data_IF_610704258362
#
_entry.id   IF_610704258362
#
_cell.length_a   1.000
_cell.length_b   1.000
_cell.length_c   1.000
_cell.angle_alpha   90.00
_cell.angle_beta   90.00
_cell.angle_gamma   90.00
#
_symmetry.space_group_name_H-M   'P 1'
#
loop_
_entity.id
_entity.type
_entity.pdbx_description
1 polymer ?
#
# COMPACT_ATOMS: atom_id res chain seq x y z
N UNK A 1 12.74 21.37 37.75
CA UNK A 1 11.96 21.01 37.15
C UNK A 1 10.88 20.80 36.26
N UNK A 2 11.41 19.95 35.13
CA UNK A 2 10.75 18.29 34.99
C UNK A 2 9.21 18.71 34.49
N UNK A 3 8.52 18.82 33.71
CA UNK A 3 7.33 17.80 32.60
C UNK A 3 7.97 17.10 31.95
N UNK A 4 8.76 16.28 31.78
CA UNK A 4 9.05 14.90 31.06
C UNK A 4 7.40 14.71 30.30
N UNK A 5 7.40 14.90 28.90
CA UNK A 5 6.45 14.55 28.21
C UNK A 5 6.29 13.07 28.24
N UNK A 6 5.39 12.68 29.40
CA UNK A 6 4.94 11.14 29.38
C UNK A 6 4.70 10.78 28.18
N UNK A 7 5.32 9.64 28.14
CA UNK A 7 5.51 8.63 26.44
C UNK A 7 4.10 8.03 27.42
N UNK A 8 2.99 8.64 26.70
CA UNK A 8 1.27 8.07 26.78
C UNK A 8 1.67 6.77 25.71
N UNK A 9 1.94 5.50 27.15
CA UNK A 9 1.86 4.19 27.02
C UNK A 9 0.25 4.53 26.00
N UNK A 10 0.73 4.06 24.27
CA UNK A 10 -1.08 3.90 23.66
C UNK A 10 -1.11 2.51 24.26
N UNK A 11 -1.83 2.00 24.94
CA UNK A 11 -2.22 0.82 25.76
C UNK A 11 -3.57 0.06 24.48
N UNK A 12 -4.04 0.86 23.54
CA UNK A 12 -4.92 0.29 22.49
C UNK A 12 -3.87 -0.02 21.28
N UNK A 13 -4.56 -1.49 21.28
CA UNK A 13 -4.15 -2.35 19.90
C UNK A 13 -4.38 -1.31 18.54
N UNK A 14 -3.83 -0.49 18.15
CA UNK A 14 -4.02 0.70 16.88
C UNK A 14 -3.93 -0.21 16.04
N UNK A 15 -5.12 -0.07 14.71
CA UNK A 15 -4.09 -0.71 13.37
C UNK A 15 -3.87 0.25 12.26
N UNK A 16 -3.03 0.17 11.52
CA UNK A 16 -2.56 0.82 10.55
C UNK A 16 -3.47 0.27 9.25
N UNK A 17 -4.35 1.02 8.39
CA UNK A 17 -4.54 0.80 7.24
C UNK A 17 -3.87 1.59 6.20
N UNK A 18 -3.14 1.02 5.16
CA UNK A 18 -2.81 1.14 4.14
C UNK A 18 -3.15 0.72 3.01
N UNK A 19 -3.43 2.08 1.45
CA UNK A 19 -3.37 1.55 0.63
C UNK A 19 -2.39 2.30 -0.33
N UNK A 20 -0.99 1.40 -0.35
CA UNK A 20 -0.02 2.45 -0.99
C UNK A 20 0.84 1.76 -2.29
N UNK A 21 1.24 1.96 -3.38
CA UNK A 21 1.83 1.37 -4.38
C UNK A 21 1.38 1.96 -5.79
N UNK A 22 0.40 2.21 -6.00
CA UNK A 22 -0.03 3.01 -7.34
C UNK A 22 0.93 3.35 -7.94
N UNK A 23 1.68 4.88 -7.12
CA UNK A 23 2.79 5.47 -7.46
C UNK A 23 4.14 4.75 -7.81
N UNK A 24 4.14 4.27 -7.27
CA UNK A 24 5.67 3.30 -7.39
C UNK A 24 5.78 2.47 -8.45
N UNK A 25 4.37 1.70 -9.13
CA UNK A 25 3.87 1.19 -10.10
C UNK A 25 4.34 1.80 -11.29
N UNK A 26 4.80 3.25 -11.37
CA UNK A 26 4.63 4.23 -12.58
C UNK A 26 5.99 4.47 -12.49
N UNK A 27 7.02 4.20 -11.80
CA UNK A 27 8.54 3.78 -11.77
C UNK A 27 9.49 2.86 -11.48
N UNK A 28 8.87 1.95 -10.90
CA UNK A 28 9.98 0.78 -10.31
C UNK A 28 8.52 -0.42 -10.98
N UNK A 29 9.68 -1.64 -11.04
CA UNK A 29 9.63 -2.91 -11.34
C UNK A 29 8.56 -3.25 -10.13
N UNK A 30 7.66 -4.48 -9.82
CA UNK A 30 6.67 -5.17 -8.33
C UNK A 30 7.89 -4.99 -7.73
N UNK A 31 9.13 -6.03 -7.82
CA UNK A 31 9.96 -6.13 -6.80
C UNK A 31 10.45 -5.27 -6.25
N UNK A 32 10.68 -4.20 -7.09
CA UNK A 32 11.47 -3.02 -6.34
C UNK A 32 10.12 -2.39 -5.36
N UNK A 33 9.23 -1.76 -5.85
CA UNK A 33 7.91 -1.11 -5.15
C UNK A 33 8.10 -1.97 -3.98
N UNK A 34 7.34 -3.38 -3.85
CA UNK A 34 7.30 -4.26 -2.83
C UNK A 34 8.55 -3.93 -2.13
N UNK A 35 10.16 -4.18 -2.32
CA UNK A 35 10.92 -3.77 -1.04
C UNK A 35 10.66 -2.44 -0.52
N UNK A 36 10.17 -1.57 -1.24
CA UNK A 36 10.14 0.00 -0.80
C UNK A 36 8.89 -0.23 0.45
N UNK A 37 8.29 -1.09 0.53
CA UNK A 37 6.93 -1.78 1.14
C UNK A 37 7.65 -2.38 2.27
N UNK A 38 8.30 -3.04 2.40
CA UNK A 38 8.91 -3.73 3.22
C UNK A 38 9.68 -3.11 4.09
N UNK A 39 10.56 -1.90 3.88
CA UNK A 39 11.13 -0.81 3.98
C UNK A 39 10.48 -0.27 5.44
N UNK A 40 8.88 -0.09 4.30
CA UNK A 40 7.93 0.91 5.05
C UNK A 40 7.62 -0.02 6.66
N UNK A 41 7.35 -1.46 5.93
CA UNK A 41 6.41 -1.75 7.65
C UNK A 41 7.83 -2.07 8.38
N UNK A 42 9.08 -2.45 8.08
CA UNK A 42 10.59 -2.75 9.32
C UNK A 42 10.19 -0.66 10.00
N UNK A 43 10.19 0.27 9.38
CA UNK A 43 9.82 1.29 10.15
C UNK A 43 8.92 1.59 10.93
N UNK A 44 7.63 1.42 10.35
CA UNK A 44 6.20 1.44 10.91
C UNK A 44 6.29 0.47 12.37
N UNK A 45 6.99 -0.65 12.77
CA UNK A 45 7.03 -1.63 13.91
C UNK A 45 8.27 -1.58 14.48
N UNK A 46 9.56 -0.69 14.24
CA UNK A 46 9.94 -0.29 14.31
C UNK A 46 10.03 1.01 15.87
N UNK A 47 9.26 1.68 15.35
CA UNK A 47 8.51 3.33 15.63
C UNK A 47 6.85 2.34 16.69
N UNK A 48 6.04 1.91 16.43
CA UNK A 48 4.95 1.48 16.65
C UNK A 48 4.97 -0.30 16.53
N UNK A 49 5.84 -1.01 17.70
CA UNK A 49 5.91 -2.37 17.64
C UNK A 49 4.61 -3.10 18.10
N UNK A 50 3.82 -2.59 18.23
CA UNK A 50 1.70 -3.36 19.05
C UNK A 50 1.20 -3.12 17.84
N UNK A 51 1.65 -2.69 16.87
CA UNK A 51 0.52 -1.77 15.37
C UNK A 51 0.29 -2.96 14.62
N UNK A 52 -0.97 -3.46 14.27
CA UNK A 52 -1.11 -4.30 13.47
C UNK A 52 -1.71 -3.20 11.93
N UNK A 53 -0.88 -4.31 11.19
CA UNK A 53 -0.98 -3.91 10.03
C UNK A 53 -2.20 -3.91 8.86
N UNK A 54 -2.76 -3.27 8.22
CA UNK A 54 -3.97 -3.51 7.23
C UNK A 54 -3.48 -3.30 5.78
N UNK A 55 -2.39 -3.84 5.15
CA UNK A 55 -2.84 -3.85 3.82
C UNK A 55 -4.30 -4.06 2.40
N UNK A 56 -4.45 -2.81 1.90
CA UNK A 56 -5.35 -2.73 1.50
C UNK A 56 -4.67 -3.15 -0.49
N UNK A 57 -5.15 -4.32 -0.97
CA UNK A 57 -4.21 -3.93 -2.57
C UNK A 57 -4.71 -3.28 -3.17
N UNK A 58 -3.49 -2.88 -4.05
CA UNK A 58 -4.30 -1.55 -5.43
C UNK A 58 -5.36 -1.80 -6.37
N UNK A 59 -5.77 -1.30 -6.72
CA UNK A 59 -6.88 -1.68 -8.33
C UNK A 59 -5.69 -1.91 -9.36
N UNK A 60 -6.49 -2.90 -9.93
CA UNK A 60 -5.13 -3.16 -11.62
C UNK A 60 -5.14 -1.70 -12.26
N UNK A 61 -4.79 -0.87 -13.04
CA UNK A 61 -4.91 0.14 -13.71
C UNK A 61 -5.20 -0.08 -15.66
N UNK A 62 -6.01 0.90 -15.64
CA UNK A 62 -6.41 1.07 -16.76
C UNK A 62 -5.98 1.30 -18.10
N UNK A 63 -4.49 0.49 -18.61
CA UNK A 63 -3.55 1.22 -19.65
C UNK A 63 -4.38 2.32 -20.37
N UNK A 64 -5.36 1.69 -21.01
CA UNK A 64 -5.92 2.48 -22.47
C UNK A 64 -6.31 3.76 -21.77
N UNK A 65 -6.74 4.22 -20.91
CA UNK A 65 -6.92 5.04 -20.13
C UNK A 65 -6.14 5.95 -19.83
N UNK A 66 -4.60 5.56 -19.66
CA UNK A 66 -3.43 6.15 -19.72
C UNK A 66 -2.85 7.21 -20.87
N UNK A 67 -3.35 8.66 -20.75
CA UNK A 67 -3.02 9.30 -21.51
C UNK A 67 -1.56 9.30 -21.93
N UNK A 68 -1.05 9.51 -22.95
CA UNK A 68 0.62 8.83 -23.36
C UNK A 68 1.73 9.87 -23.33
N UNK A 69 1.47 10.67 -21.92
CA UNK A 69 2.47 11.33 -21.13
C UNK A 69 3.17 10.45 -20.01
N UNK A 70 2.99 9.21 -20.01
CA UNK A 70 3.48 8.23 -19.05
C UNK A 70 4.03 7.20 -19.90
N UNK A 71 5.17 7.52 -20.49
CA UNK A 71 6.26 6.83 -20.69
C UNK A 71 6.67 5.69 -19.91
N UNK A 72 6.30 4.03 -20.19
CA UNK A 72 6.20 2.86 -19.32
C UNK A 72 5.84 3.01 -18.13
N UNK A 73 4.74 3.13 -17.86
CA UNK A 73 3.99 2.55 -16.63
C UNK A 73 4.00 0.95 -16.90
N UNK A 74 5.13 0.22 -15.64
CA UNK A 74 5.04 -1.06 -15.87
C UNK A 74 3.65 -1.92 -14.80
N UNK A 75 2.61 -2.35 -16.08
CA UNK A 75 1.17 -2.21 -14.93
C UNK A 75 1.11 -3.90 -14.56
N UNK A 76 1.97 -4.18 -14.04
CA UNK A 76 2.51 -5.58 -13.17
C UNK A 76 1.64 -5.50 -11.81
N UNK A 77 0.28 -4.65 -12.13
CA UNK A 77 -0.04 -4.63 -10.74
C UNK A 77 -0.63 -6.23 -10.13
N UNK A 78 -0.33 -6.91 -10.73
CA UNK A 78 -1.15 -8.52 -10.58
C UNK A 78 -0.29 -9.36 -9.49
N UNK A 79 0.97 -8.86 -10.14
CA UNK A 79 2.59 -9.44 -9.69
C UNK A 79 2.97 -8.77 -8.46
N UNK A 80 2.53 -6.92 -8.09
CA UNK A 80 2.93 -6.82 -7.07
C UNK A 80 1.75 -6.80 -5.70
N UNK A 81 0.68 -6.88 -6.17
CA UNK A 81 -0.52 -7.56 -5.19
C UNK A 81 -0.40 -9.04 -4.76
N UNK A 82 0.21 -9.70 -5.91
CA UNK A 82 0.47 -11.39 -5.42
C UNK A 82 2.25 -11.10 -4.39
N UNK A 83 2.79 -9.72 -4.30
CA UNK A 83 3.93 -10.27 -3.47
C UNK A 83 3.34 -9.30 -2.16
N UNK A 84 2.42 -8.41 -2.08
CA UNK A 84 1.83 -7.99 -1.05
C UNK A 84 0.88 -9.27 -0.06
N UNK A 85 0.80 -10.30 -1.01
CA UNK A 85 -0.24 -11.19 -0.57
C UNK A 85 0.64 -12.03 0.84
N UNK A 86 2.01 -12.20 0.03
CA UNK A 86 2.93 -12.89 0.60
C UNK A 86 3.34 -12.80 2.18
N UNK A 87 3.15 -11.11 2.71
CA UNK A 87 3.20 -10.67 3.86
C UNK A 87 2.15 -10.91 4.55
N UNK A 88 0.61 -11.92 4.26
CA UNK A 88 0.22 -12.18 5.75
C UNK A 88 0.78 -13.17 6.58
N UNK A 89 0.32 -12.25 7.78
CA UNK A 89 0.66 -13.43 8.49
C UNK A 89 -0.21 -12.88 10.30
N UNK A 90 0.26 -13.28 11.44
CA UNK A 90 -0.42 -12.72 12.51
C UNK A 90 -0.55 -11.36 12.89
N UNK A 91 0.72 -10.23 12.37
CA UNK A 91 0.42 -8.95 12.48
C UNK A 91 0.30 -8.08 11.50
N UNK A 92 0.19 -8.71 10.24
CA UNK A 92 -0.58 -8.45 9.05
C UNK A 92 -1.32 -9.09 7.89
N UNK A 93 -2.57 -8.45 8.02
CA UNK A 93 -3.47 -8.75 7.14
C UNK A 93 -3.43 -7.91 6.05
N UNK A 94 -4.21 -8.69 4.82
CA UNK A 94 -4.34 -8.51 3.50
C UNK A 94 -5.53 -8.44 3.45
N UNK A 95 -6.36 -7.49 2.57
CA UNK A 95 -7.66 -7.44 2.30
C UNK A 95 -7.57 -6.84 0.83
N UNK A 96 -8.49 -7.54 -0.12
CA UNK A 96 -8.42 -7.64 -1.24
C UNK A 96 -9.73 -7.23 -1.46
N UNK A 97 -10.05 -6.02 -1.58
CA UNK A 97 -11.03 -4.88 -2.19
C UNK A 97 -11.91 -5.24 -3.33
N UNK A 98 -11.41 -6.48 -4.19
CA UNK A 98 -11.78 -6.75 -5.47
C UNK A 98 -11.93 -5.93 -6.17
N UNK A 99 -11.48 -4.55 -6.79
CA UNK A 99 -11.84 -3.42 -7.28
C UNK A 99 -12.06 -4.24 -8.88
N UNK A 100 -12.99 -3.73 -9.24
CA UNK A 100 -13.63 -3.64 -10.84
C UNK A 100 -13.09 -2.45 -12.24
N UNK A 101 -13.26 -3.01 -13.28
CA UNK A 101 -12.43 -2.25 -14.30
C UNK A 101 -13.51 -0.89 -14.23
N UNK A 102 -14.39 -0.99 -14.32
CA UNK A 102 -15.31 -0.08 -14.47
C UNK A 102 -15.40 1.23 -12.84
N UNK A 103 -14.70 0.09 -11.79
CA UNK A 103 -14.30 1.75 -10.85
C UNK A 103 -13.03 2.84 -11.25
N UNK A 104 -12.58 2.60 -12.28
CA UNK A 104 -11.66 3.61 -12.69
C UNK A 104 -12.50 4.74 -13.19
N UNK A 105 -11.60 5.87 -12.91
CA UNK A 105 -12.09 6.89 -13.60
C UNK A 105 -11.19 7.38 -15.50
N UNK A 106 -11.38 7.83 -15.82
CA UNK A 106 -10.95 8.00 -17.54
C UNK A 106 -9.91 8.11 -17.39
N UNK A 107 -8.95 7.95 -16.76
CA UNK A 107 -7.44 8.21 -16.62
C UNK A 107 -6.71 7.26 -16.35
N UNK A 108 -7.86 6.06 -15.75
CA UNK A 108 -7.71 4.64 -15.83
C UNK A 108 -6.51 4.20 -14.45
N UNK A 109 -6.45 5.64 -13.69
CA UNK A 109 -5.90 5.21 -11.99
C UNK A 109 -6.60 5.43 -10.95
N UNK A 110 -7.12 6.74 -11.06
CA UNK A 110 -8.03 6.82 -10.09
C UNK A 110 -9.68 6.22 -9.80
N UNK A 111 -10.10 6.12 -8.75
CA UNK A 111 -11.46 6.04 -8.26
C UNK A 111 -12.28 6.54 -8.80
N UNK A 112 -13.33 5.99 -9.44
CA UNK A 112 -14.71 7.07 -9.93
C UNK A 112 -15.43 7.56 -8.66
N UNK A 113 -15.61 8.42 -7.79
CA UNK A 113 -16.40 8.82 -6.89
C UNK A 113 -18.18 9.04 -7.47
#
# INVERSE_FOLDING_TARGET
>A
MNESIKNKEYNETSAMVMCIGTINMKYDKPQDAFAKIIALIDSVKASYPKTKLIFITIPKLNVEGIKSSVEQVNVDVDEFNTLLQSLQDNDIDIINFGFQDNMLNKDGIHLKF
#
